data_IF_122096638107
#
_entry.id   IF_122096638107
#
_cell.length_a   1.000
_cell.length_b   1.000
_cell.length_c   1.000
_cell.angle_alpha   90.00
_cell.angle_beta   90.00
_cell.angle_gamma   90.00
#
_symmetry.space_group_name_H-M   'P 1'
#
loop_
_entity.id
_entity.type
_entity.pdbx_description
1 polymer ?
#
# COMPACT_ATOMS: atom_id res chain seq x y z
N UNK A 1 -30.04 4.91 -19.12
CA UNK A 1 -28.65 5.38 -18.91
C UNK A 1 -28.20 5.71 -17.46
N UNK A 2 -27.01 4.13 -16.92
CA UNK A 2 -27.15 4.44 -15.47
C UNK A 2 -26.07 5.57 -15.21
N UNK A 3 -26.73 6.10 -14.38
CA UNK A 3 -25.90 7.32 -13.98
C UNK A 3 -24.85 6.86 -12.81
N UNK A 4 -23.39 6.87 -13.23
CA UNK A 4 -22.04 6.88 -12.63
C UNK A 4 -22.19 7.61 -11.48
N UNK A 5 -22.21 7.01 -10.23
CA UNK A 5 -22.23 7.43 -9.08
C UNK A 5 -21.14 8.17 -8.59
N UNK A 6 -20.91 9.72 -8.14
CA UNK A 6 -19.94 10.19 -7.80
C UNK A 6 -19.38 10.65 -6.65
N UNK A 7 -18.09 10.46 -6.03
CA UNK A 7 -17.68 10.99 -4.54
C UNK A 7 -16.38 11.88 -4.60
N UNK A 8 -16.43 12.60 -3.42
CA UNK A 8 -16.24 13.69 -3.16
C UNK A 8 -14.51 13.65 -2.66
N UNK A 9 -13.72 14.33 -3.47
CA UNK A 9 -12.32 14.01 -3.41
C UNK A 9 -12.25 14.54 -1.53
N UNK A 10 -11.80 14.35 -0.81
CA UNK A 10 -11.64 14.32 0.87
C UNK A 10 -10.69 15.55 1.00
N UNK A 11 -9.67 16.22 0.05
CA UNK A 11 -9.32 17.10 -0.07
C UNK A 11 -9.90 18.66 -1.03
N UNK A 12 -10.51 18.81 -2.03
CA UNK A 12 -11.06 19.72 -3.08
C UNK A 12 -12.35 19.45 -3.05
N UNK A 13 -12.65 18.49 -2.66
CA UNK A 13 -14.57 18.51 -2.24
C UNK A 13 -15.02 18.31 -4.12
N UNK A 14 -14.31 18.64 -5.11
CA UNK A 14 -14.62 18.24 -5.94
C UNK A 14 -14.73 16.51 -6.38
N UNK A 15 -15.80 16.49 -7.46
CA UNK A 15 -16.66 14.77 -7.41
C UNK A 15 -15.96 14.03 -8.53
N UNK A 16 -15.68 12.69 -8.40
CA UNK A 16 -14.75 12.03 -9.31
C UNK A 16 -15.50 10.54 -9.07
N UNK A 17 -15.72 9.56 -10.07
CA UNK A 17 -15.93 8.35 -10.44
C UNK A 17 -15.26 7.55 -9.52
N UNK A 18 -15.35 6.50 -8.57
CA UNK A 18 -14.51 5.89 -7.33
C UNK A 18 -13.37 5.61 -7.62
N UNK A 19 -13.10 4.44 -9.34
CA UNK A 19 -11.89 4.61 -9.37
C UNK A 19 -10.90 5.57 -9.52
N UNK A 20 -11.21 6.93 -9.76
CA UNK A 20 -10.56 7.99 -9.82
C UNK A 20 -10.21 8.60 -8.69
N UNK A 21 -10.42 8.19 -7.58
CA UNK A 21 -10.21 8.89 -6.11
C UNK A 21 -8.82 6.73 -5.46
N UNK A 22 -8.24 7.90 -4.76
CA UNK A 22 -7.20 7.20 -3.97
C UNK A 22 -7.64 6.19 -3.02
N UNK A 23 -7.69 4.62 -3.02
CA UNK A 23 -7.67 3.71 -2.34
C UNK A 23 -7.39 4.07 -0.73
N UNK A 24 -8.43 4.16 0.24
CA UNK A 24 -8.37 4.40 1.65
C UNK A 24 -8.07 6.07 1.85
N UNK A 25 -7.65 7.38 1.18
CA UNK A 25 -8.23 8.47 0.84
C UNK A 25 -8.92 9.45 0.92
N UNK A 26 -9.94 8.71 -0.50
CA UNK A 26 -10.46 9.32 -1.69
C UNK A 26 -9.91 10.54 -1.84
N UNK A 27 -8.77 10.45 -2.23
CA UNK A 27 -8.40 11.89 -3.28
C UNK A 27 -8.06 11.38 -4.56
N UNK A 28 -8.12 12.73 -5.43
CA UNK A 28 -8.41 12.89 -6.61
C UNK A 28 -6.84 12.85 -7.19
N UNK A 29 -6.71 12.34 -8.81
CA UNK A 29 -5.25 12.29 -8.77
C UNK A 29 -4.06 13.39 -8.52
N UNK A 30 -5.24 15.09 -8.93
CA UNK A 30 -4.23 16.20 -8.45
C UNK A 30 -3.64 15.84 -7.07
N UNK A 31 -4.49 15.71 -6.11
CA UNK A 31 -4.28 15.74 -4.84
C UNK A 31 -3.10 15.06 -4.21
N UNK A 32 -3.25 13.56 -5.24
CA UNK A 32 -2.09 13.19 -5.11
C UNK A 32 -1.17 13.18 -5.30
N UNK A 33 -1.14 13.75 -6.45
CA UNK A 33 0.37 14.54 -7.26
C UNK A 33 1.08 15.36 -6.71
N UNK A 34 -0.11 16.24 -5.52
CA UNK A 34 0.75 17.51 -4.76
C UNK A 34 1.55 17.28 -3.86
N UNK A 35 1.48 15.93 -3.01
CA UNK A 35 1.61 14.82 -2.01
C UNK A 35 2.82 13.90 -2.01
N UNK A 36 3.62 13.87 -1.06
CA UNK A 36 4.56 12.32 -1.24
C UNK A 36 3.59 11.24 -0.52
N UNK A 37 3.39 9.81 -0.58
CA UNK A 37 2.73 8.69 -0.04
C UNK A 37 4.48 8.41 1.06
N UNK A 38 3.98 8.47 1.93
CA UNK A 38 5.00 7.75 3.09
C UNK A 38 4.51 6.82 3.79
N UNK A 39 5.35 6.15 5.09
CA UNK A 39 4.79 5.10 5.71
C UNK A 39 5.06 5.52 7.16
N UNK A 40 3.93 5.13 8.07
CA UNK A 40 3.69 5.54 8.94
C UNK A 40 4.99 5.12 10.52
N UNK A 41 5.62 5.91 10.93
CA UNK A 41 6.85 5.32 11.78
C UNK A 41 6.07 4.27 13.16
N UNK A 42 5.11 4.55 13.60
CA UNK A 42 4.31 3.05 14.41
C UNK A 42 3.44 2.04 13.41
N UNK A 43 2.36 2.52 13.05
CA UNK A 43 1.86 1.36 12.38
C UNK A 43 2.15 0.88 11.04
N UNK A 44 3.26 1.49 10.22
CA UNK A 44 3.56 1.04 9.38
C UNK A 44 2.79 1.33 8.03
N UNK A 45 1.70 1.57 8.13
CA UNK A 45 1.06 1.84 7.03
C UNK A 45 1.21 3.19 6.10
N UNK A 46 0.61 2.96 4.76
CA UNK A 46 1.31 3.91 3.71
C UNK A 46 -0.08 5.01 4.17
N UNK A 47 0.27 6.57 3.59
CA UNK A 47 -0.61 7.47 3.70
C UNK A 47 -0.54 8.73 3.19
N UNK A 48 -1.25 9.43 2.73
CA UNK A 48 -0.62 10.31 1.75
C UNK A 48 -0.47 11.59 2.62
N UNK A 49 0.27 12.46 2.65
CA UNK A 49 0.42 13.94 3.65
C UNK A 49 -0.30 14.61 2.69
N UNK A 50 -1.17 15.48 3.27
CA UNK A 50 -1.82 16.59 3.10
C UNK A 50 -1.41 18.14 3.70
N UNK A 51 -0.14 18.29 3.86
CA UNK A 51 0.53 19.47 3.76
C UNK A 51 1.35 20.05 3.88
N UNK A 52 1.91 20.76 2.70
CA UNK A 52 2.95 21.22 2.63
C UNK A 52 3.87 21.83 3.71
N UNK A 53 4.87 20.85 3.57
CA UNK A 53 5.99 21.13 4.57
C UNK A 53 5.73 20.47 6.01
N UNK A 54 4.98 19.70 5.92
CA UNK A 54 4.71 18.34 7.32
C UNK A 54 6.22 17.59 6.49
N UNK A 55 6.73 17.32 7.75
CA UNK A 55 7.71 15.97 7.80
C UNK A 55 6.79 14.98 8.77
N UNK A 56 5.85 15.01 9.10
CA UNK A 56 4.97 14.08 10.04
C UNK A 56 5.23 13.13 9.04
N UNK A 57 5.97 11.85 9.45
CA UNK A 57 6.26 10.11 9.40
C UNK A 57 4.56 9.39 9.94
N UNK A 58 3.89 10.15 10.86
CA UNK A 58 2.59 9.72 11.51
C UNK A 58 1.44 9.84 11.32
N UNK A 59 0.88 9.02 10.80
CA UNK A 59 -0.32 9.16 10.47
C UNK A 59 -1.60 9.39 11.69
N UNK A 60 -2.70 10.33 10.72
CA UNK A 60 -3.68 10.65 11.85
C UNK A 60 -4.12 9.84 12.86
N UNK A 61 -4.30 8.44 12.90
CA UNK A 61 -5.12 7.59 13.44
C UNK A 61 -3.70 7.53 14.82
N UNK A 62 -2.45 6.89 14.50
CA UNK A 62 -1.44 6.73 15.35
C UNK A 62 -1.15 8.24 15.70
N UNK A 63 -1.44 9.39 15.41
CA UNK A 63 -1.15 10.59 15.87
C UNK A 63 -2.45 11.14 16.77
N UNK A 64 -3.51 10.25 16.75
CA UNK A 64 -4.54 10.75 18.00
C UNK A 64 -4.40 9.75 18.92
N UNK A 65 -3.93 8.43 18.69
CA UNK A 65 -3.53 7.35 20.05
C UNK A 65 -2.55 8.13 20.54
N UNK A 66 -1.49 9.14 19.88
CA UNK A 66 -0.72 9.20 20.67
C UNK A 66 -1.16 10.34 21.82
N UNK A 67 -1.92 10.98 21.09
CA UNK A 67 -2.43 12.49 21.97
C UNK A 67 -3.50 11.28 22.86
N UNK A 68 -3.97 10.74 22.64
CA UNK A 68 -4.76 10.00 23.72
C UNK A 68 -4.52 9.30 24.58
N UNK A 69 -3.14 8.33 24.57
CA UNK A 69 -2.78 6.93 25.01
C UNK A 69 -1.24 7.39 25.31
N UNK A 70 -0.83 7.96 24.67
CA UNK A 70 1.18 8.60 24.92
C UNK A 70 1.47 8.16 24.17
N UNK A 71 3.10 7.51 24.54
CA UNK A 71 3.74 6.84 23.30
C UNK A 71 3.63 5.27 23.47
N UNK A 72 3.07 4.71 22.24
CA UNK A 72 2.67 3.00 22.17
C UNK A 72 4.23 2.12 22.51
N UNK A 73 4.11 1.12 23.39
CA UNK A 73 4.89 -0.32 23.31
C UNK A 73 4.85 -1.36 22.11
N UNK A 74 6.01 -2.02 22.02
CA UNK A 74 6.05 -3.08 20.72
C UNK A 74 4.54 -4.07 21.18
N UNK A 75 4.22 -4.30 19.96
CA UNK A 75 2.99 -4.99 20.08
C UNK A 75 3.98 -7.01 20.26
N UNK A 76 3.81 -7.48 21.07
CA UNK A 76 3.56 -8.86 21.23
C UNK A 76 3.68 -9.85 20.39
N UNK A 77 2.81 -9.37 19.43
CA UNK A 77 2.84 -10.84 18.26
C UNK A 77 3.62 -10.06 17.16
N UNK A 78 3.37 -8.80 16.27
CA UNK A 78 4.24 -8.44 15.11
C UNK A 78 5.54 -7.59 15.54
N UNK A 79 5.71 -7.07 16.74
CA UNK A 79 6.91 -6.69 17.30
C UNK A 79 6.66 -5.16 16.80
N UNK A 80 5.74 -4.57 15.96
CA UNK A 80 5.66 -3.17 15.71
C UNK A 80 5.39 -2.12 16.89
N UNK A 81 6.08 -1.03 17.47
CA UNK A 81 5.29 -0.04 18.27
C UNK A 81 4.46 0.87 17.88
N UNK A 82 2.99 -0.06 18.41
CA UNK A 82 1.74 0.22 18.03
C UNK A 82 0.63 -0.20 19.28
N UNK A 83 1.31 -0.55 20.07
CA UNK A 83 0.07 -1.21 21.34
C UNK A 83 0.23 0.11 22.16
N UNK A 84 -0.57 0.90 21.96
CA UNK A 84 -1.10 2.52 22.36
C UNK A 84 -2.35 1.68 23.41
N UNK A 85 -2.74 0.54 23.30
CA UNK A 85 -3.22 0.24 24.95
C UNK A 85 -3.36 -1.23 24.99
N UNK A 86 -2.68 -1.69 26.24
CA UNK A 86 -1.98 -3.20 26.38
C UNK A 86 -1.05 -3.49 25.80
N UNK A 87 -0.63 -4.57 25.20
CA UNK A 87 0.55 -4.89 24.48
C UNK A 87 0.76 -5.83 23.31
N UNK A 88 -0.87 -5.17 22.73
CA UNK A 88 -1.18 -5.66 21.22
C UNK A 88 -1.49 -4.55 20.36
N UNK A 89 -1.17 -4.64 19.14
CA UNK A 89 -1.67 -3.33 18.16
C UNK A 89 -2.95 -3.87 17.64
N UNK A 90 -3.65 -2.54 17.68
CA UNK A 90 -4.83 -2.65 17.22
C UNK A 90 -5.31 -3.46 15.68
N UNK A 91 -3.94 -3.68 15.01
CA UNK A 91 -4.78 -4.28 13.59
C UNK A 91 -4.16 -6.19 14.61
N UNK A 92 -3.21 -6.65 15.11
CA UNK A 92 -2.98 -8.01 16.04
C UNK A 92 -4.64 -8.05 16.15
N UNK A 93 -5.14 -7.25 17.78
CA UNK A 93 -6.64 -7.27 18.37
C UNK A 93 -7.41 -7.56 17.21
N UNK A 94 -7.41 -6.29 16.40
CA UNK A 94 -8.70 -6.62 14.92
C UNK A 94 -8.48 -7.92 14.21
N UNK A 95 -7.59 -8.99 13.60
CA UNK A 95 -7.27 -9.78 13.32
C UNK A 95 -7.82 -10.94 14.65
N UNK A 96 -7.11 -10.81 15.39
CA UNK A 96 -7.59 -12.05 16.32
C UNK A 96 -8.58 -12.42 16.61
N UNK A 97 -9.80 -11.20 16.91
CA UNK A 97 -11.02 -11.08 17.01
C UNK A 97 -11.66 -11.77 15.68
N UNK A 98 -11.26 -11.73 14.85
CA UNK A 98 -11.68 -11.82 13.26
C UNK A 98 -11.36 -12.84 12.49
N UNK A 99 -10.42 -13.38 13.17
CA UNK A 99 -9.83 -14.76 12.63
C UNK A 99 -9.21 -15.91 13.28
N UNK A 100 -9.05 -15.53 14.94
CA UNK A 100 -8.98 -16.79 15.16
C UNK A 100 -7.47 -16.29 16.06
N UNK A 101 -6.96 -17.27 16.88
CA UNK A 101 -5.12 -16.97 17.69
C UNK A 101 -4.17 -16.53 16.35
N UNK A 102 -2.97 -15.89 16.39
CA UNK A 102 -1.80 -15.89 15.80
C UNK A 102 -1.31 -17.59 15.63
N UNK A 103 -1.00 -17.61 14.13
CA UNK A 103 -0.03 -19.04 13.79
C UNK A 103 1.41 -17.95 13.18
N UNK A 104 2.34 -19.39 13.15
CA UNK A 104 3.46 -18.60 12.42
C UNK A 104 3.27 -18.04 11.38
N UNK A 105 4.35 -16.94 11.21
CA UNK A 105 4.12 -16.55 9.60
C UNK A 105 5.38 -17.68 8.50
N UNK A 106 4.95 -17.72 7.42
CA UNK A 106 6.02 -18.37 6.51
C UNK A 106 7.22 -18.08 6.53
N UNK A 107 7.43 -16.32 6.74
CA UNK A 107 8.38 -15.96 5.68
C UNK A 107 9.25 -15.37 7.09
N UNK A 108 8.75 -14.72 8.22
CA UNK A 108 9.46 -14.05 9.16
C UNK A 108 9.15 -15.37 10.66
N UNK A 109 8.97 -16.37 10.66
CA UNK A 109 8.70 -17.28 11.42
C UNK A 109 7.70 -16.85 12.93
N UNK A 110 7.78 -15.57 12.96
CA UNK A 110 7.27 -15.01 14.31
C UNK A 110 5.59 -15.53 14.18
N UNK A 111 5.01 -15.70 15.43
CA UNK A 111 3.44 -15.62 15.35
C UNK A 111 2.42 -14.46 15.79
N UNK A 112 2.56 -14.24 14.35
CA UNK A 112 2.03 -13.32 13.64
C UNK A 112 1.17 -13.11 12.78
N UNK A 113 1.15 -14.13 11.86
CA UNK A 113 0.06 -14.54 10.93
C UNK A 113 -1.02 -14.97 11.08
N UNK A 114 -2.16 -14.83 10.35
CA UNK A 114 -3.73 -14.67 10.96
C UNK A 114 -4.21 -15.53 9.61
N UNK A 115 -5.13 -17.12 9.96
CA UNK A 115 -5.55 -17.79 9.01
C UNK A 115 -7.11 -16.64 8.18
N UNK A 116 -7.02 -16.46 7.01
CA UNK A 116 -7.91 -16.04 6.46
C UNK A 116 -8.94 -17.13 5.97
N UNK A 117 -9.15 -17.97 6.07
CA UNK A 117 -9.76 -18.92 5.36
C UNK A 117 -10.13 -18.72 4.14
N UNK A 118 -9.21 -18.19 3.03
CA UNK A 118 -9.09 -17.73 1.95
C UNK A 118 -8.04 -17.84 1.16
N UNK A 119 -8.23 -18.84 0.34
CA UNK A 119 -6.88 -19.51 -0.36
C UNK A 119 -6.56 -17.85 -1.10
N UNK A 120 -7.40 -17.28 -1.88
CA UNK A 120 -6.98 -16.20 -3.08
C UNK A 120 -5.94 -15.16 -2.01
N UNK A 121 -6.18 -15.30 -0.72
CA UNK A 121 -5.51 -13.97 -0.36
C UNK A 121 -4.12 -14.73 0.19
N UNK A 122 -3.46 -16.28 -0.12
CA UNK A 122 -2.12 -16.85 0.18
C UNK A 122 -1.64 -16.16 -0.79
N UNK A 123 -0.40 -15.75 -0.21
CA UNK A 123 0.55 -15.46 -1.02
C UNK A 123 1.33 -15.92 -2.15
N UNK A 124 1.22 -16.04 -2.80
CA UNK A 124 2.38 -17.36 -3.11
C UNK A 124 2.44 -18.90 -2.80
N UNK A 125 1.33 -18.65 -2.62
CA UNK A 125 0.15 -20.52 -2.02
C UNK A 125 0.50 -20.35 -0.05
N UNK A 126 1.86 -19.06 0.35
CA UNK A 126 2.32 -18.90 2.10
C UNK A 126 1.10 -17.75 2.17
N UNK A 127 1.10 -18.73 3.58
CA UNK A 127 0.61 -17.99 4.56
C UNK A 127 1.52 -16.77 5.64
N UNK A 128 1.17 -15.58 5.12
CA UNK A 128 2.48 -14.37 5.90
C UNK A 128 1.46 -13.49 6.64
N UNK A 129 2.38 -12.86 7.66
CA UNK A 129 1.70 -11.75 8.59
C UNK A 129 1.47 -10.79 7.94
N UNK A 130 0.86 -9.67 7.99
CA UNK A 130 0.38 -8.54 7.06
C UNK A 130 1.88 -7.46 7.29
N UNK A 131 2.92 -7.34 7.70
CA UNK A 131 4.37 -7.08 7.30
C UNK A 131 4.83 -7.94 5.85
N UNK A 132 4.46 -8.98 6.06
CA UNK A 132 5.43 -9.99 5.02
C UNK A 132 4.70 -10.21 4.14
N UNK A 133 3.26 -9.72 4.00
CA UNK A 133 2.66 -9.60 2.82
C UNK A 133 2.41 -8.59 2.34
N UNK A 134 2.62 -7.33 2.84
CA UNK A 134 3.33 -5.70 2.59
C UNK A 134 4.30 -5.80 1.48
N UNK A 135 5.06 -6.11 2.13
CA UNK A 135 7.06 -6.27 1.48
C UNK A 135 6.73 -6.86 0.37
N UNK A 136 6.25 -8.20 0.29
CA UNK A 136 5.77 -9.09 -0.71
C UNK A 136 5.12 -8.29 -1.99
N UNK A 137 4.57 -7.67 -1.67
CA UNK A 137 3.32 -6.94 -2.78
C UNK A 137 4.12 -5.61 -3.36
N UNK A 138 4.62 -5.19 -2.53
CA UNK A 138 6.10 -4.00 -3.25
C UNK A 138 7.04 -4.60 -3.34
N UNK A 139 7.15 -5.87 -3.38
CA UNK A 139 8.49 -6.17 -4.24
C UNK A 139 7.96 -6.81 -5.90
N UNK A 140 6.65 -7.64 -5.40
CA UNK A 140 5.86 -7.73 -6.98
C UNK A 140 5.99 -6.42 -7.69
N UNK A 141 5.22 -5.61 -7.17
CA UNK A 141 4.79 -4.03 -7.89
C UNK A 141 6.07 -3.30 -8.54
N UNK A 142 7.14 -3.69 -7.99
CA UNK A 142 8.03 -3.64 -8.57
C UNK A 142 9.14 -4.43 -9.59
N UNK A 143 8.46 -5.28 -9.77
CA UNK A 143 9.24 -6.39 -11.07
C UNK A 143 8.37 -6.06 -11.82
N UNK A 144 7.06 -5.97 -11.76
CA UNK A 144 5.89 -5.67 -12.36
C UNK A 144 6.38 -4.28 -13.53
N UNK A 145 6.40 -3.50 -12.78
CA UNK A 145 6.91 -2.14 -13.08
C UNK A 145 7.96 -2.33 -14.26
N UNK A 146 9.42 -3.11 -13.58
CA UNK A 146 10.68 -3.20 -14.47
C UNK A 146 10.07 -4.36 -15.24
N UNK A 147 9.50 -5.16 -15.39
CA UNK A 147 9.01 -5.75 -16.79
C UNK A 147 8.42 -5.31 -17.70
N UNK A 148 7.14 -3.95 -17.03
CA UNK A 148 6.90 -2.86 -18.09
C UNK A 148 7.74 -2.14 -19.14
N UNK A 149 8.59 -1.74 -18.02
CA UNK A 149 9.53 -0.22 -18.66
C UNK A 149 10.34 -1.51 -19.43
N UNK A 150 10.50 -2.84 -19.32
CA UNK A 150 11.44 -3.26 -20.38
C UNK A 150 10.89 -3.95 -21.54
N UNK A 151 9.54 -4.27 -20.96
CA UNK A 151 8.61 -4.49 -22.52
C UNK A 151 8.53 -2.75 -23.24
N UNK A 152 8.22 -1.72 -23.11
CA UNK A 152 8.51 -0.52 -23.30
C UNK A 152 9.63 -0.18 -24.08
N UNK A 153 10.72 -0.59 -23.17
CA UNK A 153 12.00 0.02 -24.32
C UNK A 153 12.59 -1.36 -25.07
N UNK A 154 12.16 -2.24 -25.19
CA UNK A 154 11.98 -3.28 -26.08
C UNK A 154 11.23 -2.85 -27.62
N UNK A 155 10.08 -2.38 -27.42
CA UNK A 155 8.99 -1.66 -28.65
C UNK A 155 9.57 -0.73 -28.87
N UNK A 156 10.24 0.34 -28.14
CA UNK A 156 10.98 1.78 -28.89
C UNK A 156 11.88 1.27 -29.83
N UNK A 157 13.16 0.02 -29.09
CA UNK A 157 14.25 -0.37 -29.88
C UNK A 157 13.63 -1.01 -31.30
N UNK A 158 12.88 -1.51 -31.20
CA UNK A 158 12.39 -2.00 -32.72
C UNK A 158 11.65 -0.87 -33.58
N UNK A 159 11.08 0.21 -32.83
CA UNK A 159 10.72 1.16 -33.58
C UNK A 159 12.33 2.05 -34.42
N UNK A 160 13.13 2.20 -33.48
CA UNK A 160 14.35 2.63 -34.17
C UNK A 160 14.94 1.79 -35.02
N UNK A 161 14.73 0.56 -35.46
CA UNK A 161 15.39 -0.63 -36.08
C UNK A 161 14.66 0.04 -37.26
N UNK A 162 12.96 -0.63 -37.23
CA UNK A 162 12.66 -0.29 -38.89
C UNK A 162 12.76 0.76 -39.51
N UNK A 163 12.88 2.24 -38.09
CA UNK A 163 12.82 3.64 -38.81
C UNK A 163 14.30 3.81 -39.99
N UNK A 164 15.45 2.61 -39.50
CA UNK A 164 16.58 3.11 -40.26
C UNK A 164 16.71 1.85 -41.50
N UNK A 165 15.88 1.52 -41.80
CA UNK A 165 15.78 0.28 -42.78
C UNK A 165 14.89 0.45 -43.92
N UNK A 166 14.22 1.60 -43.83
CA UNK A 166 12.89 2.42 -44.27
C UNK A 166 13.75 3.59 -45.49
N UNK A 167 15.44 3.75 -44.84
CA UNK A 167 15.84 4.82 -45.62
C UNK A 167 16.61 4.39 -46.93
N UNK A 168 17.31 2.76 -47.25
CA UNK A 168 17.52 2.50 -48.13
C UNK A 168 17.15 2.77 -49.38
N UNK A 169 16.93 3.48 -49.89
CA UNK A 169 16.15 4.00 -51.42
C UNK A 169 17.56 3.24 -52.03
N UNK A 170 16.40 2.11 -53.23
CA UNK A 170 17.49 2.55 -54.68
C UNK A 170 16.85 3.13 -55.38
N UNK A 171 17.64 3.91 -56.47
CA UNK A 171 17.60 4.50 -57.86
C UNK A 171 17.08 4.33 -58.27
#
# INVERSE_FOLDING_TARGET
MSATALFACSRCFARYPFEDLSAGQQLCKECRGSFPVVKCTYCRSEFQQTSKGSTSTICKKCEQNVKAYGKPTACEYCNIIAAFIGNRCQRCTNSEIKYGPPVNCEQCKQKCAFDRHDDDKKVDGKLLCWLCTLSFKRALAKTKQGDADRRAHMKISQMHKNKKEGNSEPQ
#
